data_IF_635015860024
#
_entry.id   IF_635015860024
#
_cell.length_a   1.000
_cell.length_b   1.000
_cell.length_c   1.000
_cell.angle_alpha   90.00
_cell.angle_beta   90.00
_cell.angle_gamma   90.00
#
_symmetry.space_group_name_H-M   'P 1'
#
loop_
_entity.id
_entity.type
_entity.pdbx_description
1 polymer ?
#
# COMPACT_ATOMS: atom_id res chain seq x y z
N UNK A 1 25.06 2.67 -1.51
CA UNK A 1 24.28 2.78 -1.34
C UNK A 1 23.46 4.31 -2.15
N UNK A 2 23.14 3.96 -2.64
CA UNK A 2 22.39 5.23 -3.84
C UNK A 2 20.95 5.56 -3.04
N UNK A 3 20.57 6.32 -2.48
CA UNK A 3 19.02 6.84 -2.52
C UNK A 3 18.31 7.89 -3.66
N UNK A 4 17.69 6.66 -3.98
CA UNK A 4 16.87 7.22 -5.48
C UNK A 4 15.26 8.30 -4.26
N UNK A 5 15.76 9.13 -4.23
CA UNK A 5 14.19 9.90 -3.88
C UNK A 5 14.04 10.53 -5.21
N UNK A 6 12.44 9.85 -5.26
CA UNK A 6 11.66 9.71 -6.45
C UNK A 6 10.53 10.44 -6.18
N UNK A 7 10.85 11.98 -6.66
CA UNK A 7 10.19 13.27 -6.70
C UNK A 7 8.95 13.19 -7.60
N UNK A 8 7.70 13.06 -7.28
CA UNK A 8 6.96 12.95 -8.35
C UNK A 8 6.06 11.75 -8.43
N UNK A 9 4.82 12.19 -8.44
CA UNK A 9 4.35 10.81 -8.83
C UNK A 9 4.17 10.03 -10.60
N UNK A 10 4.50 10.60 -11.61
CA UNK A 10 5.01 10.12 -12.92
C UNK A 10 6.14 9.64 -12.76
N UNK A 11 7.34 9.92 -11.97
CA UNK A 11 8.42 9.42 -11.91
C UNK A 11 8.56 7.54 -11.13
N UNK A 12 7.55 8.27 -9.93
CA UNK A 12 7.41 6.61 -9.15
C UNK A 12 6.49 5.82 -10.06
N UNK A 13 5.33 6.55 -10.77
CA UNK A 13 4.99 5.04 -11.77
C UNK A 13 5.71 4.57 -13.05
N UNK A 14 6.91 5.48 -13.27
CA UNK A 14 7.70 4.89 -14.48
C UNK A 14 8.77 3.84 -13.54
N UNK A 15 9.25 4.54 -12.54
CA UNK A 15 10.28 3.53 -11.83
C UNK A 15 9.41 1.80 -11.18
N UNK A 16 8.31 1.89 -10.62
CA UNK A 16 7.51 0.51 -10.71
C UNK A 16 7.33 0.00 -11.69
N UNK A 17 6.55 0.25 -12.93
CA UNK A 17 6.77 -0.07 -14.45
C UNK A 17 8.06 -0.97 -14.23
N UNK A 18 9.00 0.05 -15.11
CA UNK A 18 10.62 -0.37 -14.90
C UNK A 18 10.76 -1.69 -14.02
N UNK A 19 10.72 -2.05 -13.03
CA UNK A 19 11.09 -2.42 -11.20
C UNK A 19 10.47 -3.81 -11.58
N UNK A 20 8.88 -3.92 -12.01
CA UNK A 20 8.08 -5.12 -12.10
C UNK A 20 7.11 -5.01 -13.44
N UNK A 21 8.01 -5.47 -14.33
CA UNK A 21 7.74 -5.47 -16.07
C UNK A 21 7.47 -6.20 -16.02
N UNK A 22 6.99 -7.90 -15.59
CA UNK A 22 5.63 -9.07 -16.02
C UNK A 22 4.51 -9.15 -14.84
N UNK A 23 4.23 -7.51 -14.35
CA UNK A 23 3.37 -7.02 -13.82
C UNK A 23 2.74 -5.83 -14.20
N UNK A 24 3.32 -5.36 -15.21
CA UNK A 24 3.31 -3.83 -16.30
C UNK A 24 1.81 -3.88 -16.57
N UNK A 25 1.30 -5.13 -16.72
CA UNK A 25 -0.41 -6.08 -17.48
C UNK A 25 -1.43 -5.80 -15.98
N UNK A 26 -0.71 -6.09 -14.70
CA UNK A 26 -1.56 -6.49 -13.46
C UNK A 26 -1.05 -5.40 -11.94
N UNK A 27 0.08 -4.66 -12.56
CA UNK A 27 0.22 -3.16 -11.42
C UNK A 27 -0.25 -2.03 -12.57
N UNK A 28 -0.95 -2.53 -13.97
CA UNK A 28 -1.86 -1.78 -14.52
C UNK A 28 -3.07 -1.44 -13.79
N UNK A 29 -3.11 0.06 -13.95
CA UNK A 29 -4.35 0.89 -13.80
C UNK A 29 -5.19 1.31 -11.97
N UNK A 30 -5.05 0.04 -11.60
CA UNK A 30 -5.67 0.03 -10.59
C UNK A 30 -4.93 0.45 -9.19
N UNK A 31 -3.70 0.50 -9.16
CA UNK A 31 -2.55 0.88 -7.99
C UNK A 31 -1.99 2.36 -8.42
N UNK A 32 -1.83 3.23 -9.20
CA UNK A 32 -1.01 4.79 -9.83
C UNK A 32 -2.25 5.41 -10.25
N UNK A 33 -3.36 5.08 -11.01
CA UNK A 33 -3.91 5.86 -11.64
C UNK A 33 -5.40 6.58 -10.83
N UNK A 34 -5.61 7.93 -11.05
CA UNK A 34 -6.52 8.15 -9.99
C UNK A 34 -7.93 7.96 -10.02
N UNK A 35 -8.09 7.08 -10.93
CA UNK A 35 -9.95 6.82 -11.16
C UNK A 35 -9.90 4.80 -10.46
N UNK A 36 -8.38 4.90 -9.98
CA UNK A 36 -8.74 2.90 -9.70
C UNK A 36 -8.16 3.05 -8.34
N UNK A 37 -7.46 3.91 -7.59
CA UNK A 37 -6.61 4.12 -6.64
C UNK A 37 -6.75 5.74 -6.42
N UNK A 38 -7.43 6.68 -6.10
CA UNK A 38 -7.93 7.84 -6.49
C UNK A 38 -6.84 8.40 -5.09
N UNK A 39 -5.82 7.97 -5.04
CA UNK A 39 -4.70 8.56 -4.34
C UNK A 39 -4.87 7.87 -2.57
N UNK A 40 -4.56 7.03 -2.53
CA UNK A 40 -4.15 5.91 -1.26
C UNK A 40 -2.68 6.16 -0.65
N UNK A 41 -2.40 6.98 -1.67
CA UNK A 41 -0.81 6.97 -1.32
C UNK A 41 -0.77 8.60 -1.01
N UNK A 42 -0.29 9.49 -0.36
CA UNK A 42 -0.15 10.63 -0.30
C UNK A 42 1.39 11.44 -0.72
N UNK A 43 1.28 11.78 -1.47
CA UNK A 43 2.58 12.03 -2.40
C UNK A 43 2.94 13.38 -2.13
N UNK A 44 2.73 14.14 -1.25
CA UNK A 44 3.39 14.79 -0.52
C UNK A 44 4.31 15.20 0.52
N UNK A 45 4.31 13.55 0.84
CA UNK A 45 4.95 12.86 1.50
C UNK A 45 5.85 12.01 0.88
N UNK A 46 7.26 11.55 1.30
CA UNK A 46 8.15 10.95 0.52
C UNK A 46 7.38 9.55 0.66
N UNK A 47 7.64 8.93 -0.95
CA UNK A 47 7.68 7.57 -1.28
C UNK A 47 8.86 6.85 -1.86
N UNK A 48 9.41 5.62 -1.58
CA UNK A 48 10.51 5.15 -1.93
C UNK A 48 10.31 3.86 -2.24
N UNK A 49 11.34 3.26 -2.79
CA UNK A 49 11.36 1.86 -2.67
C UNK A 49 12.75 1.38 -1.37
N UNK A 50 12.34 0.59 -1.17
CA UNK A 50 12.58 -0.16 0.31
C UNK A 50 13.23 -1.84 0.03
N UNK A 51 14.06 -2.07 0.48
CA UNK A 51 15.10 -3.69 0.86
C UNK A 51 13.86 -3.86 2.10
N UNK A 52 13.14 -4.93 2.56
CA UNK A 52 12.84 -5.61 3.52
C UNK A 52 13.45 -6.73 3.88
N UNK A 53 14.58 -6.98 5.46
CA UNK A 53 14.96 -8.47 5.26
C UNK A 53 14.05 -9.60 5.20
N UNK A 54 14.42 -10.18 5.10
CA UNK A 54 13.35 -12.27 5.36
C UNK A 54 13.30 -11.99 7.34
N UNK A 55 12.21 -12.16 7.37
CA UNK A 55 12.13 -12.24 9.11
C UNK A 55 10.99 -11.06 9.76
N UNK A 56 10.99 -10.28 8.44
CA UNK A 56 10.33 -8.56 9.30
C UNK A 56 8.73 -8.85 9.26
N UNK A 57 8.37 -8.63 10.35
CA UNK A 57 6.81 -8.80 10.63
C UNK A 57 6.04 -7.89 9.79
N UNK A 58 4.94 -7.70 9.57
CA UNK A 58 3.88 -6.76 9.17
C UNK A 58 3.05 -6.85 9.12
N UNK A 59 1.57 -5.99 9.25
CA UNK A 59 0.31 -6.23 9.27
C UNK A 59 -0.32 -6.08 7.97
N UNK A 60 -1.51 -6.73 7.92
CA UNK A 60 -2.37 -7.26 6.90
C UNK A 60 -3.48 -6.56 7.63
N UNK A 61 -4.64 -5.76 7.54
CA UNK A 61 -6.03 -5.60 7.65
C UNK A 61 -6.76 -6.67 6.95
N UNK A 62 -7.55 -7.81 7.31
CA UNK A 62 -7.99 -8.84 5.91
C UNK A 62 -9.10 -8.86 6.31
N UNK A 63 -10.60 -9.20 5.72
CA UNK A 63 -11.29 -10.05 5.68
C UNK A 63 -10.87 -11.47 6.16
N UNK A 64 -11.57 -11.86 7.46
CA UNK A 64 -11.06 -13.56 7.43
C UNK A 64 -11.67 -14.28 6.02
N UNK A 65 -10.70 -15.20 5.85
CA UNK A 65 -10.51 -16.40 4.72
C UNK A 65 -10.40 -15.42 3.20
N UNK A 66 -10.45 -14.32 3.54
CA UNK A 66 -9.58 -13.68 1.76
C UNK A 66 -8.12 -14.01 1.58
N UNK A 67 -7.46 -14.08 0.69
CA UNK A 67 -6.81 -14.00 0.12
C UNK A 67 -5.43 -13.05 0.65
N UNK A 68 -4.32 -12.96 1.09
CA UNK A 68 -3.18 -11.89 0.97
C UNK A 68 -3.14 -11.27 0.11
N UNK A 69 -3.61 -10.27 0.49
CA UNK A 69 -2.88 -8.92 -0.76
C UNK A 69 -2.14 -8.58 -0.75
N UNK A 70 -1.58 -7.60 -1.49
CA UNK A 70 -0.17 -6.64 -1.76
C UNK A 70 0.17 -5.47 -0.56
N UNK A 71 -0.41 -4.74 0.49
CA UNK A 71 -0.43 -3.96 1.14
C UNK A 71 0.05 -4.26 2.85
N UNK A 72 0.44 -3.97 3.35
CA UNK A 72 1.03 -3.97 4.59
C UNK A 72 1.45 -2.99 5.25
N UNK A 73 1.32 -2.99 6.30
CA UNK A 73 1.99 -1.92 7.53
C UNK A 73 3.00 -2.40 8.25
N UNK A 74 3.84 -1.69 8.92
CA UNK A 74 4.66 -1.91 10.14
C UNK A 74 3.55 -2.67 11.11
N UNK A 75 3.83 -3.42 12.30
CA UNK A 75 3.57 -4.03 13.48
C UNK A 75 3.31 -2.78 14.26
N UNK A 76 1.75 -2.62 14.54
CA UNK A 76 1.44 -1.97 15.83
C UNK A 76 0.37 -0.33 14.63
N UNK A 77 0.41 -0.37 13.82
CA UNK A 77 -0.01 0.66 12.81
C UNK A 77 -1.52 0.31 13.05
N UNK A 78 -2.33 1.65 13.26
CA UNK A 78 -3.70 0.98 13.35
C UNK A 78 -4.72 1.54 12.32
N UNK A 79 -5.29 0.24 12.15
CA UNK A 79 -6.18 0.11 11.26
C UNK A 79 -6.72 1.70 10.39
N UNK A 80 -7.38 2.44 10.78
CA UNK A 80 -8.03 3.68 10.48
C UNK A 80 -7.05 4.60 10.05
N UNK A 81 -5.60 4.44 10.13
CA UNK A 81 -4.66 5.57 9.75
C UNK A 81 -3.92 5.37 7.91
N UNK A 82 -5.22 3.68 7.60
CA UNK A 82 -4.50 3.47 6.17
C UNK A 82 -5.45 3.64 5.35
N UNK A 83 -6.68 4.44 5.62
CA UNK A 83 -7.07 5.22 4.37
C UNK A 83 -7.85 3.97 3.55
N UNK A 84 -8.37 3.23 4.34
CA UNK A 84 -9.77 2.54 4.24
C UNK A 84 -10.71 2.31 5.38
N UNK A 85 -12.02 1.70 5.00
CA UNK A 85 -12.36 1.23 6.58
C UNK A 85 -12.27 0.11 6.61
N UNK A 86 -12.04 -0.41 8.07
CA UNK A 86 -11.17 -1.76 8.51
C UNK A 86 -12.55 -2.42 9.02
N UNK A 87 -13.83 -2.18 9.46
CA UNK A 87 -14.82 -2.80 9.83
C UNK A 87 -14.81 -4.23 9.40
N UNK A 88 -15.20 -5.33 10.03
CA UNK A 88 -15.17 -6.46 9.45
C UNK A 88 -13.35 -7.32 8.75
N UNK A 89 -12.27 -6.58 8.94
CA UNK A 89 -11.42 -6.86 9.25
C UNK A 89 -10.70 -7.32 10.47
N UNK A 90 -9.65 -8.34 10.05
CA UNK A 90 -8.79 -8.76 11.19
C UNK A 90 -7.41 -8.29 10.54
N UNK A 91 -6.69 -8.19 11.47
CA UNK A 91 -5.39 -7.54 12.04
C UNK A 91 -4.61 -9.18 12.00
N UNK A 92 -3.74 -9.37 10.49
CA UNK A 92 -3.02 -10.24 10.84
C UNK A 92 -1.83 -10.09 10.39
N UNK A 93 -0.73 -10.97 11.59
CA UNK A 93 0.83 -10.85 10.91
C UNK A 93 1.52 -11.15 9.51
N UNK A 94 2.21 -10.63 9.40
CA UNK A 94 2.81 -11.64 7.89
C UNK A 94 4.39 -11.37 7.74
N UNK A 95 5.13 -12.50 7.36
CA UNK A 95 6.45 -12.64 7.72
C UNK A 95 7.04 -13.14 6.36
N UNK A 96 7.52 -12.47 5.93
CA UNK A 96 8.65 -12.97 4.52
C UNK A 96 9.35 -13.90 4.78
N UNK A 97 9.83 -14.60 3.84
CA UNK A 97 10.89 -15.94 4.14
C UNK A 97 12.07 -15.59 3.16
N UNK A 98 12.04 -14.59 2.71
CA UNK A 98 13.42 -13.93 1.59
C UNK A 98 13.24 -12.46 1.63
N UNK A 99 14.22 -11.78 1.54
CA UNK A 99 14.33 -10.32 1.03
C UNK A 99 13.40 -9.79 -0.04
N UNK A 100 12.20 -9.02 0.28
CA UNK A 100 11.29 -8.43 -0.49
C UNK A 100 11.78 -6.99 -1.17
N UNK A 101 11.39 -6.71 -2.22
CA UNK A 101 11.52 -5.43 -2.55
C UNK A 101 10.59 -4.56 -2.12
N UNK A 102 9.80 -2.96 -1.46
CA UNK A 102 8.53 -3.08 -1.17
C UNK A 102 8.90 -1.36 -1.37
N UNK A 103 7.76 -0.87 -1.93
CA UNK A 103 6.88 0.91 -2.10
C UNK A 103 6.84 1.31 -1.02
N UNK A 104 7.25 1.55 0.15
CA UNK A 104 6.90 2.29 1.00
C UNK A 104 6.15 3.83 0.92
N UNK A 105 5.53 4.21 1.52
CA UNK A 105 4.69 5.90 1.56
C UNK A 105 3.60 5.67 2.93
N UNK A 106 3.03 6.44 2.75
CA UNK A 106 2.63 7.12 3.45
C UNK A 106 0.24 7.42 2.96
N UNK A 107 -0.33 6.40 3.61
CA UNK A 107 -1.67 6.58 3.18
C UNK A 107 -2.37 8.06 3.07
N UNK A 108 -3.00 7.90 1.93
CA UNK A 108 -3.36 9.53 1.85
C UNK A 108 -5.11 9.21 2.68
N UNK A 109 -5.79 10.72 2.95
CA UNK A 109 -7.04 10.96 3.42
C UNK A 109 -7.88 10.51 2.41
N UNK A 110 -9.09 9.82 2.21
CA UNK A 110 -9.50 9.10 1.15
C UNK A 110 -11.13 9.10 1.68
N UNK A 111 -12.46 8.97 0.55
CA UNK A 111 -13.38 8.87 1.31
C UNK A 111 -13.71 7.48 0.51
N UNK A 112 -13.82 6.18 1.29
CA UNK A 112 -14.49 4.84 0.97
C UNK A 112 -15.82 4.83 0.93
N UNK A 113 -15.72 4.46 -0.47
CA UNK A 113 -16.93 4.23 -0.88
C UNK A 113 -17.17 2.89 -1.74
N UNK A 114 -16.20 1.86 -1.75
CA UNK A 114 -16.17 0.71 -1.76
C UNK A 114 -15.93 -0.01 -0.63
N UNK A 115 -15.86 -0.49 0.52
CA UNK A 115 -15.55 -1.28 1.07
C UNK A 115 -17.29 -1.81 1.91
N UNK A 116 -18.05 -1.08 1.97
CA UNK A 116 -19.27 -0.76 2.40
C UNK A 116 -20.24 -0.76 1.49
N UNK A 117 -21.08 -1.84 0.19
CA UNK A 117 -21.91 -0.92 -0.82
C UNK A 117 -22.57 0.12 -0.42
N UNK A 118 -22.77 1.32 -0.83
CA UNK A 118 -23.78 2.09 -0.56
C UNK A 118 -23.41 3.14 0.18
N UNK A 119 -22.26 3.30 1.30
CA UNK A 119 -22.02 4.02 1.88
C UNK A 119 -20.98 4.94 1.46
N UNK A 120 -20.27 6.05 2.68
CA UNK A 120 -18.97 6.59 1.78
C UNK A 120 -19.02 7.00 3.64
N UNK A 121 -17.50 6.44 3.70
CA UNK A 121 -16.53 6.83 5.01
C UNK A 121 -15.58 6.70 4.82
N UNK A 122 -15.41 8.48 5.91
CA UNK A 122 -14.50 9.25 5.85
C UNK A 122 -13.07 7.99 6.46
N UNK A 123 -11.97 8.26 5.67
CA UNK A 123 -10.86 7.04 5.73
C UNK A 123 -9.56 8.06 6.23
N UNK A 124 -9.08 8.71 8.02
CA UNK A 124 -8.15 9.59 7.65
C UNK A 124 -6.80 9.05 7.20
N UNK A 125 -5.87 8.48 6.82
CA UNK A 125 -4.95 8.10 6.06
C UNK A 125 -4.11 8.40 7.18
N UNK A 126 -2.97 8.24 6.96
CA UNK A 126 -1.23 9.05 7.42
C UNK A 126 -0.44 7.85 8.31
N UNK A 127 -1.09 6.56 7.70
CA UNK A 127 -0.19 5.95 8.47
C UNK A 127 0.83 5.06 7.42
N UNK A 128 1.87 4.39 7.52
CA UNK A 128 2.95 4.09 6.87
C UNK A 128 2.43 2.82 6.44
N UNK A 129 2.69 2.96 4.88
CA UNK A 129 2.24 1.55 4.21
C UNK A 129 3.18 0.57 3.19
N UNK A 130 3.37 -0.40 3.27
CA UNK A 130 4.53 -1.06 2.10
C UNK A 130 3.48 -1.45 1.24
N UNK A 131 3.42 -1.71 -0.27
CA UNK A 131 3.12 -2.05 -1.60
C UNK A 131 4.20 -3.42 -2.08
N UNK A 132 3.88 -4.41 -1.60
CA UNK A 132 4.92 -5.75 -1.76
C UNK A 132 4.27 -6.25 -3.25
N UNK A 133 4.66 -6.50 -4.45
CA UNK A 133 4.10 -6.88 -5.75
C UNK A 133 4.04 -7.68 -5.54
#
# INVERSE_FOLDING_TARGET
ASLVQLGRAPDLLRAAQKEFPGKAGKIELHHIEPKYLGGGIDFSKPVRMVNVPAGTPFVQFQIPGAPVGNYFAPVGTAGNTLGFYTGGRQQTVHIFNHDVRALQSTAKSITDTWSVPGWSISAPGGGTQLFVP
#
